data_IF_402751961380
#
_entry.id   IF_402751961380
#
_cell.length_a   1.000
_cell.length_b   1.000
_cell.length_c   1.000
_cell.angle_alpha   90.00
_cell.angle_beta   90.00
_cell.angle_gamma   90.00
#
_symmetry.space_group_name_H-M   'P 1'
#
loop_
_entity.id
_entity.type
_entity.pdbx_description
1 polymer ?
#
# COMPACT_ATOMS: atom_id res chain seq x y z
N UNK A 1 9.62 -14.78 -15.76
CA UNK A 1 8.82 -13.19 -14.89
C UNK A 1 8.91 -14.17 -13.48
N UNK A 2 9.04 -13.89 -12.36
CA UNK A 2 9.24 -14.36 -10.80
C UNK A 2 8.45 -12.60 -10.17
N UNK A 3 7.72 -13.10 -9.13
CA UNK A 3 7.55 -11.62 -8.18
C UNK A 3 7.24 -12.28 -7.05
N UNK A 4 7.71 -11.60 -5.74
CA UNK A 4 7.58 -11.60 -4.47
C UNK A 4 6.55 -10.78 -3.82
N UNK A 5 5.27 -11.57 -3.45
CA UNK A 5 4.67 -11.04 -2.75
C UNK A 5 4.70 -11.40 -0.91
N UNK A 6 4.41 -10.38 -0.23
CA UNK A 6 4.70 -10.85 1.23
C UNK A 6 3.34 -10.17 1.78
N UNK A 7 2.84 -10.80 2.35
CA UNK A 7 1.16 -10.67 3.09
C UNK A 7 1.27 -11.53 4.61
N UNK A 8 1.84 -10.29 5.72
CA UNK A 8 2.09 -8.48 5.90
C UNK A 8 3.62 -8.23 6.45
N UNK A 9 3.98 -7.16 5.88
CA UNK A 9 5.65 -6.24 6.80
C UNK A 9 5.32 -6.80 8.12
N UNK A 10 4.40 -6.31 8.82
CA UNK A 10 4.68 -6.43 10.28
C UNK A 10 5.01 -8.02 11.57
N UNK A 11 4.57 -9.04 10.19
CA UNK A 11 4.76 -10.19 10.72
C UNK A 11 6.46 -10.71 10.81
N UNK A 12 6.94 -10.17 9.61
CA UNK A 12 8.45 -10.02 9.46
C UNK A 12 9.11 -10.13 10.80
N UNK A 13 10.33 -10.92 11.48
CA UNK A 13 11.07 -10.86 12.42
C UNK A 13 12.31 -9.40 12.53
N UNK A 14 11.85 -8.85 13.08
CA UNK A 14 13.37 -7.55 12.71
C UNK A 14 14.99 -8.42 13.64
N UNK A 15 16.00 -7.62 12.99
CA UNK A 15 17.52 -8.36 13.28
C UNK A 15 18.01 -7.91 15.14
N UNK A 16 17.43 -7.01 15.48
CA UNK A 16 17.35 -6.75 16.88
C UNK A 16 16.04 -5.92 17.51
N UNK A 17 15.11 -6.71 18.25
CA UNK A 17 13.68 -6.55 18.83
C UNK A 17 13.91 -5.73 19.70
N UNK A 18 15.15 -5.17 20.25
CA UNK A 18 15.57 -4.11 21.44
C UNK A 18 15.38 -2.40 20.32
N UNK A 19 15.06 -2.66 19.88
CA UNK A 19 15.08 -1.15 19.11
C UNK A 19 13.96 -0.90 19.13
N UNK A 20 13.75 0.69 18.37
CA UNK A 20 12.34 0.82 18.73
C UNK A 20 11.44 0.12 17.20
N UNK A 21 10.16 0.18 17.55
CA UNK A 21 9.44 -0.43 16.47
C UNK A 21 9.39 0.15 14.51
N UNK A 22 9.42 1.86 14.88
CA UNK A 22 10.20 2.28 13.46
C UNK A 22 11.37 2.14 12.99
N UNK A 23 12.39 2.28 13.86
CA UNK A 23 13.62 1.10 13.14
C UNK A 23 13.59 -0.10 12.50
N UNK A 24 13.15 -0.76 13.53
CA UNK A 24 12.96 -2.31 13.27
C UNK A 24 12.19 -2.51 11.52
N UNK A 25 11.02 -1.83 11.62
CA UNK A 25 10.65 -1.88 10.05
C UNK A 25 11.12 -0.74 8.96
N UNK A 26 12.22 0.06 9.75
CA UNK A 26 12.91 0.50 8.50
C UNK A 26 13.96 -0.59 7.88
N UNK A 27 14.54 -0.99 8.80
CA UNK A 27 15.56 -2.37 8.58
C UNK A 27 15.07 -3.42 7.41
N UNK A 28 13.64 -3.84 8.16
CA UNK A 28 13.12 -4.65 6.79
C UNK A 28 12.82 -3.97 5.65
N UNK A 29 12.46 -2.80 5.46
CA UNK A 29 12.30 -1.99 4.14
C UNK A 29 13.60 -2.02 3.89
N UNK A 30 13.77 -1.34 3.99
CA UNK A 30 15.46 -1.42 3.02
C UNK A 30 16.43 -2.95 2.77
N UNK A 31 16.01 -4.18 3.66
CA UNK A 31 16.76 -5.32 3.32
C UNK A 31 15.76 -5.83 2.05
N UNK A 32 14.50 -5.52 1.90
CA UNK A 32 13.68 -5.61 0.79
C UNK A 32 13.69 -5.47 0.06
N UNK A 33 14.04 -4.21 -0.05
CA UNK A 33 14.17 -2.94 -1.52
C UNK A 33 15.79 -3.69 -2.42
N UNK A 34 16.72 -4.08 -1.34
CA UNK A 34 18.02 -4.47 -0.84
C UNK A 34 18.14 -5.60 -2.38
N UNK A 35 17.00 -7.17 -1.95
CA UNK A 35 16.54 -7.63 -2.11
C UNK A 35 16.21 -7.79 -3.57
N UNK A 36 14.97 -6.75 -3.67
CA UNK A 36 14.16 -6.96 -4.66
C UNK A 36 15.37 -6.31 -6.34
N UNK A 37 16.23 -5.30 -5.59
CA UNK A 37 17.06 -5.09 -6.28
C UNK A 37 18.48 -6.51 -6.46
N UNK A 38 19.12 -6.77 -5.84
CA UNK A 38 19.63 -7.80 -6.39
C UNK A 38 18.98 -9.27 -7.26
N UNK A 39 17.79 -9.43 -6.97
CA UNK A 39 16.77 -10.88 -7.73
C UNK A 39 16.48 -9.76 -9.01
N UNK A 40 16.69 -8.90 -9.15
CA UNK A 40 15.68 -8.08 -10.37
C UNK A 40 14.54 -8.37 -10.38
N UNK A 41 13.26 -8.43 -9.43
CA UNK A 41 12.18 -9.05 -9.44
C UNK A 41 11.16 -7.48 -8.64
N UNK A 42 10.32 -7.83 -9.21
CA UNK A 42 8.85 -6.57 -8.76
C UNK A 42 8.78 -7.48 -7.17
N UNK A 43 9.12 -6.92 -5.97
CA UNK A 43 8.34 -6.86 -4.94
C UNK A 43 7.22 -6.38 -4.16
N UNK A 44 5.98 -7.07 -4.07
CA UNK A 44 5.04 -6.23 -3.51
C UNK A 44 4.91 -6.92 -1.59
N UNK A 45 4.92 -5.52 -0.76
CA UNK A 45 4.39 -6.04 0.37
C UNK A 45 3.13 -5.71 1.20
N UNK A 46 2.62 -5.91 1.64
CA UNK A 46 1.44 -5.62 2.43
C UNK A 46 1.77 -5.19 3.55
N UNK A 47 1.25 -3.71 3.95
CA UNK A 47 1.24 -2.96 5.04
C UNK A 47 0.27 -2.82 5.90
N UNK A 48 0.00 -2.85 7.38
CA UNK A 48 -0.97 -2.48 7.76
C UNK A 48 -0.63 -0.82 7.95
N UNK A 49 -2.10 -0.55 8.39
CA UNK A 49 -2.00 1.14 8.55
C UNK A 49 -2.30 1.18 9.92
N UNK A 50 -1.84 2.67 10.28
CA UNK A 50 -2.45 3.14 11.68
C UNK A 50 -3.74 3.26 11.72
N UNK A 51 -4.14 2.82 13.03
CA UNK A 51 -6.16 3.07 13.51
C UNK A 51 -6.15 4.08 13.64
N UNK A 52 -5.44 5.45 13.28
CA UNK A 52 -6.20 6.42 13.04
C UNK A 52 -6.77 7.27 12.32
N UNK A 53 -6.71 6.02 10.75
CA UNK A 53 -7.19 6.24 9.77
C UNK A 53 -9.12 6.20 10.28
N UNK A 54 -9.25 5.43 11.19
CA UNK A 54 -10.70 5.31 11.17
C UNK A 54 -11.19 6.41 12.43
N UNK A 55 -10.58 7.64 12.67
CA UNK A 55 -11.49 7.92 13.48
C UNK A 55 -11.66 9.73 12.76
N UNK A 56 -11.23 9.69 11.37
CA UNK A 56 -11.12 10.89 10.63
C UNK A 56 -12.63 10.47 9.73
N UNK A 57 -13.16 11.88 9.64
CA UNK A 57 -14.56 11.81 8.87
C UNK A 57 -14.08 11.03 8.05
N UNK A 58 -13.71 11.61 6.66
CA UNK A 58 -13.36 10.70 5.29
C UNK A 58 -12.81 9.16 5.40
N UNK A 59 -12.24 8.65 6.97
CA UNK A 59 -11.41 7.28 7.06
C UNK A 59 -10.44 7.22 5.52
N UNK A 60 -9.97 8.02 5.16
CA UNK A 60 -9.14 7.90 4.01
C UNK A 60 -7.78 7.55 4.02
N UNK A 61 -7.29 6.75 3.57
CA UNK A 61 -5.67 6.25 3.90
C UNK A 61 -4.64 7.88 3.26
N UNK A 62 -3.84 7.96 4.25
CA UNK A 62 -2.54 8.93 3.63
C UNK A 62 -1.34 8.33 3.93
N UNK A 63 -0.56 8.75 3.24
CA UNK A 63 1.22 8.41 3.75
C UNK A 63 1.49 8.64 5.29
N UNK A 64 0.83 9.45 5.44
CA UNK A 64 1.29 9.69 7.21
C UNK A 64 -0.02 8.72 8.09
N UNK A 65 -0.50 7.58 7.54
CA UNK A 65 -1.05 6.54 8.30
C UNK A 65 0.13 5.10 8.29
N UNK A 66 1.06 5.48 7.51
CA UNK A 66 1.96 4.83 7.66
C UNK A 66 3.64 4.81 8.61
N UNK A 67 2.50 5.66 10.32
CA UNK A 67 3.41 6.23 11.26
C UNK A 67 4.53 5.94 11.86
N UNK A 68 4.39 4.38 11.90
CA UNK A 68 5.93 3.39 12.30
C UNK A 68 6.22 3.14 11.43
N UNK A 69 6.66 3.47 10.25
CA UNK A 69 7.32 3.28 9.10
C UNK A 69 7.65 3.95 7.55
N UNK A 70 7.52 5.32 8.64
CA UNK A 70 8.22 6.30 7.46
C UNK A 70 9.05 6.17 6.28
N UNK A 71 9.65 5.52 6.77
CA UNK A 71 10.94 4.45 6.67
C UNK A 71 9.89 3.63 4.60
N UNK A 72 9.12 3.26 5.01
CA UNK A 72 8.16 2.27 4.08
C UNK A 72 8.42 3.73 2.68
N UNK A 73 7.64 4.71 3.04
CA UNK A 73 7.29 5.34 2.15
C UNK A 73 8.46 5.66 1.34
N UNK A 74 9.48 6.15 1.92
CA UNK A 74 10.82 6.37 1.33
C UNK A 74 11.85 5.92 0.38
N UNK A 75 11.29 4.54 0.58
CA UNK A 75 12.37 3.21 0.06
C UNK A 75 11.39 2.83 -0.99
N UNK A 76 9.86 2.46 -0.44
CA UNK A 76 8.89 1.81 -1.89
C UNK A 76 9.36 3.41 -3.17
N UNK A 77 9.38 2.32 -4.28
CA UNK A 77 9.01 2.77 -5.43
C UNK A 77 7.82 3.64 -5.77
N UNK A 78 6.69 2.79 -5.42
CA UNK A 78 5.17 2.99 -4.89
C UNK A 78 4.70 2.68 -4.32
N UNK A 79 3.52 3.27 -3.18
CA UNK A 79 2.73 3.39 -2.61
C UNK A 79 0.91 3.35 -2.90
N UNK A 80 0.83 2.54 -2.98
CA UNK A 80 -1.12 2.18 -3.48
C UNK A 80 -1.49 1.90 -1.72
N UNK A 81 -2.44 2.90 -1.57
CA UNK A 81 -3.70 3.11 -0.41
C UNK A 81 -4.94 2.60 -0.98
N UNK A 82 -5.45 1.39 -0.46
CA UNK A 82 -6.53 0.93 -0.20
C UNK A 82 -8.24 1.79 0.44
N UNK A 83 -8.61 2.03 -0.35
CA UNK A 83 -10.00 2.72 0.55
C UNK A 83 -11.33 2.02 -0.43
N UNK A 84 -12.36 1.42 0.41
CA UNK A 84 -13.90 1.28 0.32
C UNK A 84 -14.29 2.26 1.03
N UNK A 85 -15.10 3.46 0.21
CA UNK A 85 -16.17 4.25 0.56
C UNK A 85 -17.21 3.66 1.42
N UNK A 86 -17.80 4.48 2.27
CA UNK A 86 -18.71 3.72 2.90
C UNK A 86 -20.25 3.68 2.42
N UNK A 87 -20.37 4.95 1.29
CA UNK A 87 -21.77 4.88 0.69
C UNK A 87 -21.60 4.20 -0.39
N UNK A 88 -20.57 3.40 -0.71
CA UNK A 88 -20.19 2.84 -2.02
C UNK A 88 -19.35 1.80 -1.93
N UNK A 89 -19.93 0.69 -0.92
CA UNK A 89 -19.22 -0.94 -0.40
C UNK A 89 -18.97 -1.63 -1.49
N UNK A 90 -19.58 -1.45 -2.56
CA UNK A 90 -18.60 -2.07 -3.78
C UNK A 90 -17.56 -1.86 -4.63
N UNK A 91 -17.97 -0.89 -4.26
CA UNK A 91 -16.15 0.18 -4.90
C UNK A 91 -14.71 0.22 -3.84
N UNK A 92 -13.72 -0.44 -4.77
CA UNK A 92 -12.35 -0.14 -3.98
C UNK A 92 -11.60 0.86 -4.71
N UNK A 93 -11.18 2.00 -4.47
CA UNK A 93 -10.58 2.71 -4.62
C UNK A 93 -8.58 2.37 -4.59
N UNK A 94 -8.02 2.03 -5.45
CA UNK A 94 -6.39 2.30 -5.46
C UNK A 94 -5.98 3.88 -5.36
N UNK A 95 -5.50 4.37 -4.49
CA UNK A 95 -4.85 5.17 -4.39
C UNK A 95 -3.27 5.57 -4.54
N UNK A 96 -2.65 5.78 -5.86
CA UNK A 96 -1.65 5.73 -6.10
C UNK A 96 -0.44 7.31 -5.24
N UNK A 97 -0.45 6.82 -3.95
CA UNK A 97 -0.33 7.92 -3.27
C UNK A 97 1.36 7.92 -3.46
N UNK A 98 2.10 7.12 -3.86
CA UNK A 98 3.39 8.04 -4.32
C UNK A 98 3.70 6.91 -5.35
N UNK A 99 4.21 7.51 -6.52
CA UNK A 99 4.87 7.14 -7.86
C UNK A 99 6.53 7.63 -8.50
N UNK A 100 7.53 7.00 -7.91
CA UNK A 100 8.70 6.99 -8.08
C UNK A 100 8.97 7.87 -9.58
N UNK A 101 8.38 7.32 -10.51
CA UNK A 101 8.69 7.00 -12.20
C UNK A 101 7.69 7.36 -13.01
N UNK A 102 6.90 8.33 -12.04
CA UNK A 102 4.83 8.54 -13.43
C UNK A 102 4.47 8.72 -12.12
N UNK A 103 3.17 9.44 -12.61
CA UNK A 103 1.68 10.34 -12.21
C UNK A 103 1.55 9.13 -10.87
N UNK A 104 1.12 10.20 -9.89
CA UNK A 104 0.12 9.54 -9.14
C UNK A 104 -1.58 9.97 -9.21
N UNK A 105 -2.30 8.75 -8.85
CA UNK A 105 -3.62 9.13 -8.97
C UNK A 105 -4.62 7.93 -8.26
N UNK A 106 -6.20 8.05 -8.39
CA UNK A 106 -7.10 7.12 -7.94
C UNK A 106 -7.12 6.58 -9.25
N UNK A 107 -7.56 4.86 -8.88
CA UNK A 107 -8.32 4.05 -10.24
C UNK A 107 -9.08 3.77 -9.05
N UNK A 108 -10.75 3.71 -9.64
CA UNK A 108 -11.95 3.04 -9.32
C UNK A 108 -12.31 1.14 -9.60
N UNK A 109 -11.68 0.53 -8.65
CA UNK A 109 -12.31 -0.95 -9.20
C UNK A 109 -13.86 -1.30 -8.47
N UNK A 110 -14.36 -2.19 -9.23
CA UNK A 110 -16.02 -2.77 -8.45
C UNK A 110 -14.96 -3.95 -7.96
N UNK A 111 -16.06 -4.21 -6.14
CA UNK A 111 -15.18 -5.22 -6.00
C UNK A 111 -16.41 -6.44 -6.13
N UNK A 112 -16.38 -7.25 -6.74
CA UNK A 112 -17.10 -8.62 -6.32
C UNK A 112 -16.60 -9.50 -5.24
N UNK A 113 -17.53 -9.65 -4.00
CA UNK A 113 -16.97 -9.85 -2.78
C UNK A 113 -17.64 -11.68 -2.78
N UNK A 114 -18.18 -11.80 -3.35
CA UNK A 114 -18.10 -13.55 -3.66
C UNK A 114 -17.72 -14.23 -4.54
N UNK A 115 -16.51 -13.47 -5.43
CA UNK A 115 -15.29 -13.82 -5.98
C UNK A 115 -14.04 -13.59 -5.52
N UNK A 116 -14.13 -12.69 -4.45
CA UNK A 116 -12.89 -12.15 -4.27
C UNK A 116 -11.82 -11.24 -5.44
N UNK A 117 -12.99 -10.85 -6.49
CA UNK A 117 -12.47 -10.62 -7.82
C UNK A 117 -12.46 -8.68 -7.71
N UNK A 118 -11.75 -7.88 -8.31
CA UNK A 118 -11.89 -6.84 -8.68
C UNK A 118 -11.65 -6.37 -10.19
N UNK A 119 -12.53 -5.54 -10.51
CA UNK A 119 -13.08 -4.90 -11.91
C UNK A 119 -13.03 -3.78 -12.23
N UNK A 120 -12.12 -3.08 -13.52
CA UNK A 120 -12.16 -1.90 -13.79
C UNK A 120 -13.36 -1.59 -14.20
N UNK A 121 -13.49 -0.36 -13.41
CA UNK A 121 -15.20 0.51 -13.72
C UNK A 121 -14.39 1.05 -15.11
N UNK A 122 -14.31 0.64 -16.21
CA UNK A 122 -14.77 1.07 -17.57
C UNK A 122 -12.92 1.91 -17.84
N UNK A 123 -13.08 1.89 -19.12
CA UNK A 123 -11.62 2.67 -19.50
C UNK A 123 -10.80 3.74 -19.24
N UNK A 124 -9.94 4.28 -19.82
CA UNK A 124 -9.32 5.82 -19.04
C UNK A 124 -9.89 6.96 -19.88
N UNK A 125 -11.04 7.39 -19.31
CA UNK A 125 -11.76 8.57 -19.72
C UNK A 125 -13.14 8.94 -18.44
N UNK A 126 -13.28 8.16 -17.43
CA UNK A 126 -14.22 8.50 -16.20
C UNK A 126 -13.00 8.54 -15.25
N UNK A 127 -12.87 9.85 -15.20
CA UNK A 127 -12.45 10.87 -13.95
C UNK A 127 -13.62 10.61 -12.96
N UNK A 128 -13.96 9.54 -12.44
CA UNK A 128 -15.01 9.28 -11.63
C UNK A 128 -14.59 9.90 -9.80
N UNK A 129 -13.70 10.91 -9.81
CA UNK A 129 -13.97 11.97 -9.12
C UNK A 129 -13.02 13.07 -9.61
N UNK A 130 -13.74 13.72 -10.53
CA UNK A 130 -13.51 15.60 -11.07
C UNK A 130 -14.52 16.29 -10.15
#
# INVERSE_FOLDING_TARGET
LACVVIDYLQIMEPEDRRIPRHEQVAGISRRLKALARELEVPLVALAQLSRAVESRADQRPRLADLRESGSLEQDADTVILLHRPEEQPEILEFDVAKQRNGPTGRVGFRFDRARMRLEVLGGPQHDVFA
#
